data_IF_745188550703
#
_entry.id   IF_745188550703
#
_cell.length_a   1.000
_cell.length_b   1.000
_cell.length_c   1.000
_cell.angle_alpha   90.00
_cell.angle_beta   90.00
_cell.angle_gamma   90.00
#
_symmetry.space_group_name_H-M   'P 1'
#
loop_
_entity.id
_entity.type
_entity.pdbx_description
1 polymer ?
#
# COMPACT_ATOMS: atom_id res chain seq x y z
N UNK A 1 5.20 -23.81 60.06
CA UNK A 1 4.68 -24.09 58.83
C UNK A 1 3.73 -22.69 58.24
N UNK A 2 2.59 -22.26 58.70
CA UNK A 2 1.51 -21.03 58.57
C UNK A 2 2.24 -20.14 58.18
N UNK A 3 3.13 -19.06 59.28
CA UNK A 3 3.98 -18.30 59.09
C UNK A 3 4.75 -18.18 58.35
N UNK A 4 5.57 -19.21 58.04
CA UNK A 4 6.19 -19.03 56.39
C UNK A 4 5.76 -18.96 55.06
N UNK A 5 4.53 -19.43 55.13
CA UNK A 5 3.45 -19.28 53.93
C UNK A 5 3.07 -17.85 53.75
N UNK A 6 3.02 -17.41 54.83
CA UNK A 6 2.12 -16.08 54.96
C UNK A 6 3.20 -14.92 54.68
N UNK A 7 4.57 -15.25 55.37
CA UNK A 7 5.61 -13.89 54.71
C UNK A 7 6.00 -14.61 53.52
N UNK A 8 6.16 -15.93 52.53
CA UNK A 8 6.55 -16.05 51.39
C UNK A 8 5.29 -15.16 50.41
N UNK A 9 4.24 -15.46 50.72
CA UNK A 9 2.90 -14.40 50.10
C UNK A 9 3.09 -13.13 49.99
N UNK A 10 3.39 -12.63 51.44
CA UNK A 10 3.67 -10.95 51.19
C UNK A 10 5.02 -10.77 49.86
N UNK A 11 6.01 -11.48 50.63
CA UNK A 11 6.98 -11.44 49.67
C UNK A 11 6.82 -11.38 47.83
N UNK A 12 5.93 -12.35 47.47
CA UNK A 12 5.57 -12.42 46.21
C UNK A 12 4.95 -11.39 45.85
N UNK A 13 3.66 -10.88 47.00
CA UNK A 13 2.87 -9.84 46.69
C UNK A 13 3.63 -8.92 45.90
N UNK A 14 4.99 -8.12 46.88
CA UNK A 14 5.84 -7.21 46.42
C UNK A 14 6.38 -7.51 45.53
N UNK A 15 6.79 -8.55 44.91
CA UNK A 15 7.88 -8.76 43.89
C UNK A 15 6.58 -8.26 42.72
N UNK A 16 5.63 -9.02 42.59
CA UNK A 16 4.38 -8.75 41.99
C UNK A 16 3.82 -7.50 41.59
N UNK A 17 4.04 -6.83 42.43
CA UNK A 17 3.06 -5.17 42.61
C UNK A 17 4.68 -4.11 42.10
N UNK A 18 6.23 -4.57 42.35
CA UNK A 18 7.23 -3.57 41.74
C UNK A 18 7.38 -4.15 40.16
N UNK A 19 6.82 -5.45 39.89
CA UNK A 19 6.90 -5.76 38.47
C UNK A 19 6.07 -5.29 37.83
N UNK A 20 4.61 -4.77 37.74
CA UNK A 20 3.58 -4.34 37.65
C UNK A 20 4.15 -2.63 37.62
N UNK A 21 4.53 -2.61 38.45
CA UNK A 21 5.03 -0.69 38.45
C UNK A 21 5.89 -0.15 37.15
N UNK A 22 6.95 -1.36 36.85
CA UNK A 22 7.92 -1.78 35.98
C UNK A 22 7.42 -1.84 34.62
N UNK A 23 6.25 -2.79 34.18
CA UNK A 23 5.68 -2.89 33.12
C UNK A 23 4.47 -2.06 32.60
N UNK A 24 4.57 -1.08 33.62
CA UNK A 24 3.50 0.32 33.31
C UNK A 24 4.18 1.27 33.14
N UNK A 25 5.41 1.25 33.18
CA UNK A 25 6.12 2.58 33.17
C UNK A 25 7.16 2.34 31.54
N UNK A 26 6.94 1.09 31.09
CA UNK A 26 7.48 0.71 29.72
C UNK A 26 6.41 0.66 29.12
N UNK A 27 5.40 0.29 28.93
CA UNK A 27 4.13 0.32 28.61
C UNK A 27 3.90 1.99 27.88
N UNK A 28 3.74 3.07 29.25
CA UNK A 28 3.73 4.42 29.07
C UNK A 28 4.97 4.77 28.11
N UNK A 29 6.49 4.66 28.09
CA UNK A 29 6.98 4.50 27.35
C UNK A 29 6.79 4.55 25.84
N UNK A 30 6.73 2.98 25.52
CA UNK A 30 5.94 2.60 24.59
C UNK A 30 4.71 3.54 23.43
N UNK A 31 3.28 3.79 24.63
CA UNK A 31 2.60 4.63 24.15
C UNK A 31 3.38 5.73 23.54
N UNK A 32 4.15 6.95 23.81
CA UNK A 32 4.68 8.40 23.80
C UNK A 32 5.75 7.40 22.17
N UNK A 33 6.52 6.70 22.26
CA UNK A 33 6.95 6.15 21.44
C UNK A 33 6.06 5.93 20.16
N UNK A 34 4.56 5.37 19.86
CA UNK A 34 3.97 4.94 19.36
C UNK A 34 3.35 6.44 18.37
N UNK A 35 3.05 7.35 19.56
CA UNK A 35 2.72 8.60 19.23
C UNK A 35 3.39 9.39 18.36
N UNK A 36 4.92 9.01 18.78
CA UNK A 36 5.80 9.77 17.98
C UNK A 36 6.06 9.58 16.05
N UNK A 37 6.09 8.29 16.57
CA UNK A 37 5.90 7.55 15.30
C UNK A 37 4.47 7.36 14.04
N UNK A 38 3.75 7.30 15.02
CA UNK A 38 2.16 7.85 14.45
C UNK A 38 2.13 8.70 13.50
N UNK A 39 3.03 10.32 13.90
CA UNK A 39 2.66 11.41 13.75
C UNK A 39 3.79 11.52 12.43
N UNK A 40 4.43 11.14 12.69
CA UNK A 40 5.56 11.02 11.31
C UNK A 40 5.33 10.50 10.03
N UNK A 41 4.76 9.08 10.57
CA UNK A 41 3.73 8.39 9.43
C UNK A 41 2.73 8.84 8.69
N UNK A 42 1.69 9.45 9.69
CA UNK A 42 0.84 10.22 8.52
C UNK A 42 1.22 11.47 7.73
N UNK A 43 2.56 12.16 8.56
CA UNK A 43 2.90 12.95 7.73
C UNK A 43 3.84 12.55 5.74
N UNK A 44 4.78 11.51 6.36
CA UNK A 44 5.37 10.73 5.28
C UNK A 44 3.96 10.06 4.36
N UNK A 45 2.93 9.48 4.85
CA UNK A 45 1.83 8.87 3.88
C UNK A 45 0.47 9.82 3.22
N UNK A 46 0.39 10.40 3.92
CA UNK A 46 -0.27 12.41 2.90
C UNK A 46 0.55 12.49 2.26
N UNK A 47 1.44 13.12 1.82
CA UNK A 47 2.52 13.54 1.24
C UNK A 47 2.75 12.17 0.15
N UNK A 48 3.31 11.45 0.17
CA UNK A 48 2.46 10.03 -1.19
C UNK A 48 1.30 10.18 -1.50
N UNK A 49 0.15 10.41 -0.74
CA UNK A 49 -0.67 10.37 -1.23
C UNK A 49 -1.48 11.67 -1.99
N UNK A 50 -0.43 12.40 -2.01
CA UNK A 50 -0.86 13.86 -2.48
C UNK A 50 -0.35 13.71 -3.89
N UNK A 51 1.17 13.16 -3.74
CA UNK A 51 1.59 12.50 -5.36
C UNK A 51 0.85 11.82 -6.42
N UNK A 52 -0.13 11.25 -5.71
CA UNK A 52 -1.18 10.44 -6.33
C UNK A 52 -2.60 10.60 -6.99
N UNK A 53 -2.46 12.00 -6.44
CA UNK A 53 -3.83 12.61 -7.10
C UNK A 53 -5.27 12.63 -5.69
N UNK A 54 -4.42 12.68 -4.72
CA UNK A 54 -5.22 12.49 -3.45
C UNK A 54 -5.23 13.12 -2.43
N UNK A 55 -4.86 14.57 -2.82
CA UNK A 55 -4.72 15.95 -2.25
C UNK A 55 -5.39 16.54 -0.80
N UNK A 56 -6.99 15.89 -1.25
CA UNK A 56 -8.25 16.04 -0.32
C UNK A 56 -7.65 15.10 1.01
N UNK A 57 -7.17 14.26 0.54
CA UNK A 57 -7.16 13.01 1.61
C UNK A 57 -6.68 12.95 3.13
N UNK A 58 -7.28 13.04 4.19
CA UNK A 58 -6.73 13.26 5.56
C UNK A 58 -6.56 11.87 5.96
N UNK A 59 -5.61 11.78 6.76
CA UNK A 59 -5.17 9.89 7.18
C UNK A 59 -4.77 10.49 9.33
N UNK A 60 -4.86 9.73 9.86
CA UNK A 60 -4.73 9.91 11.31
C UNK A 60 -4.48 8.57 11.74
N UNK A 61 -3.44 8.10 12.18
CA UNK A 61 -3.04 6.57 13.22
C UNK A 61 -3.54 7.33 14.61
N UNK A 62 -4.77 7.12 14.97
CA UNK A 62 -5.27 6.99 16.24
C UNK A 62 -4.74 5.97 17.38
N UNK A 63 -4.02 6.51 18.16
CA UNK A 63 -3.47 5.34 19.46
C UNK A 63 -4.53 5.72 20.78
N UNK A 64 -4.95 4.65 21.03
CA UNK A 64 -6.21 4.45 22.07
C UNK A 64 -4.86 4.01 23.48
N UNK A 65 -5.14 4.26 24.04
CA UNK A 65 -4.60 3.98 25.12
C UNK A 65 -5.53 3.38 26.34
N UNK A 66 -6.05 2.00 27.03
CA UNK A 66 -6.84 1.25 27.32
C UNK A 66 -6.42 1.28 28.88
N UNK A 67 -7.30 0.57 29.67
CA UNK A 67 -6.72 0.38 31.00
C UNK A 67 -6.33 -1.29 31.28
N UNK A 68 -6.13 -2.13 30.24
CA UNK A 68 -5.97 -3.68 30.18
C UNK A 68 -4.04 -3.74 29.43
N UNK A 69 -3.78 -4.26 30.08
CA UNK A 69 -1.91 -4.58 29.98
C UNK A 69 -2.16 -5.65 29.17
N UNK A 70 -1.40 -5.55 28.27
CA UNK A 70 -1.18 -6.88 27.36
C UNK A 70 0.46 -7.08 26.97
N UNK A 71 0.96 -7.93 26.09
CA UNK A 71 1.95 -8.21 25.72
C UNK A 71 2.55 -7.29 24.94
N UNK A 72 1.53 -6.68 23.85
CA UNK A 72 2.34 -5.68 23.25
C UNK A 72 1.73 -3.93 24.03
N UNK A 73 1.73 -3.73 25.24
CA UNK A 73 1.45 -2.49 26.14
C UNK A 73 -0.46 -2.21 26.33
N UNK A 74 -0.66 -1.11 26.58
CA UNK A 74 -2.09 -1.09 26.63
C UNK A 74 -2.78 -0.22 25.53
N UNK A 75 -1.95 -0.06 24.38
CA UNK A 75 -2.60 0.72 23.31
C UNK A 75 -3.68 -0.02 22.50
N UNK A 76 -4.17 0.34 21.76
CA UNK A 76 -4.54 -0.20 20.20
C UNK A 76 -4.37 0.57 19.32
N UNK A 77 -3.76 0.29 18.60
CA UNK A 77 -3.69 1.51 17.10
C UNK A 77 -4.39 1.40 16.08
N UNK A 78 -4.76 2.39 15.30
CA UNK A 78 -6.15 2.01 14.24
C UNK A 78 -5.70 3.21 12.81
N UNK A 79 -5.60 2.71 11.94
CA UNK A 79 -5.69 3.26 10.54
C UNK A 79 -6.57 4.03 10.44
N UNK A 80 -6.87 5.62 10.21
CA UNK A 80 -8.24 5.97 10.48
C UNK A 80 -8.14 7.18 9.01
N UNK A 81 -9.21 6.93 7.80
CA UNK A 81 -8.90 8.04 6.48
C UNK A 81 -10.55 8.70 5.98
N UNK A 82 -10.33 9.85 5.82
CA UNK A 82 -11.28 10.69 5.26
C UNK A 82 -10.79 11.12 3.42
N UNK A 83 -11.48 10.37 2.75
CA UNK A 83 -10.98 10.28 1.29
C UNK A 83 -11.74 11.68 0.76
N UNK A 84 -12.87 12.02 1.24
CA UNK A 84 -13.33 13.32 0.77
C UNK A 84 -13.61 14.18 2.07
N UNK A 85 -13.89 15.68 1.23
CA UNK A 85 -13.82 17.14 2.46
C UNK A 85 -14.85 16.75 2.69
N UNK A 86 -15.01 16.74 4.15
CA UNK A 86 -16.50 16.76 5.01
C UNK A 86 -16.64 15.65 5.36
N UNK A 87 -16.37 14.48 4.70
CA UNK A 87 -16.79 12.98 5.43
C UNK A 87 -15.66 12.89 6.89
N UNK A 88 -16.11 12.19 8.04
CA UNK A 88 -15.89 12.07 9.08
C UNK A 88 -14.21 11.07 8.73
N UNK A 89 -13.51 10.63 9.56
CA UNK A 89 -12.65 9.35 9.60
C UNK A 89 -13.24 8.19 9.70
N UNK A 90 -12.82 7.06 9.00
CA UNK A 90 -13.52 5.77 9.47
C UNK A 90 -12.12 4.68 9.39
N UNK A 91 -11.80 3.91 9.64
CA UNK A 91 -11.22 3.05 9.64
C UNK A 91 -10.67 2.58 8.42
N UNK A 92 -9.21 2.49 7.55
CA UNK A 92 -9.29 2.26 6.68
C UNK A 92 -9.57 0.57 6.40
N UNK A 93 -10.00 -0.21 7.00
CA UNK A 93 -10.74 -1.20 6.66
C UNK A 93 -12.22 -1.07 6.36
N UNK A 94 -12.95 0.06 6.05
CA UNK A 94 -14.05 0.67 5.78
C UNK A 94 -13.97 1.41 4.54
N UNK A 95 -12.88 1.38 4.06
CA UNK A 95 -12.75 2.41 2.51
C UNK A 95 -13.44 1.22 1.28
N UNK A 96 -14.65 1.74 0.58
CA UNK A 96 -15.56 1.21 -0.24
C UNK A 96 -15.18 1.09 -1.54
N UNK A 97 -14.22 1.98 -2.27
CA UNK A 97 -13.43 2.27 -3.31
C UNK A 97 -11.90 1.08 -3.54
N UNK A 98 -11.98 0.50 -4.79
CA UNK A 98 -11.21 -0.83 -4.66
C UNK A 98 -10.07 0.03 -5.05
N UNK A 99 -10.24 0.77 -6.04
CA UNK A 99 -9.07 1.99 -6.82
C UNK A 99 -8.35 3.13 -5.83
N UNK A 100 -9.35 3.79 -4.70
CA UNK A 100 -8.73 4.09 -3.70
C UNK A 100 -7.33 3.70 -2.75
N UNK A 101 -8.25 2.34 -2.55
CA UNK A 101 -7.48 1.29 -1.56
C UNK A 101 -6.22 1.04 -2.19
N UNK A 102 -6.37 1.10 -3.34
CA UNK A 102 -5.12 0.46 -3.85
C UNK A 102 -4.17 1.33 -4.02
N UNK A 103 -4.18 2.83 -3.98
CA UNK A 103 -3.41 4.17 -3.81
C UNK A 103 -3.13 4.15 -2.63
N UNK A 104 -3.89 3.71 -1.37
CA UNK A 104 -3.74 4.13 -0.05
C UNK A 104 -2.64 2.92 0.17
N UNK A 105 -2.69 1.74 -0.21
CA UNK A 105 -1.77 0.43 0.01
C UNK A 105 -0.37 1.03 -1.05
N UNK A 106 -0.52 1.50 -2.03
CA UNK A 106 0.54 1.91 -2.96
C UNK A 106 1.70 2.83 -1.50
N UNK A 107 0.94 4.00 -1.12
CA UNK A 107 1.54 4.79 -0.55
C UNK A 107 2.12 3.97 0.61
N UNK A 108 1.43 3.37 1.54
CA UNK A 108 1.59 3.04 2.67
C UNK A 108 2.42 1.96 2.33
N UNK A 109 3.00 1.07 1.37
CA UNK A 109 4.06 0.48 0.94
C UNK A 109 5.44 0.90 0.76
N UNK A 110 5.31 2.20 0.13
CA UNK A 110 6.31 2.90 -0.62
C UNK A 110 6.49 4.09 1.08
N UNK A 111 6.10 3.83 2.00
CA UNK A 111 6.70 4.51 3.66
C UNK A 111 7.16 3.26 3.50
N UNK A 112 6.33 1.94 4.03
CA UNK A 112 6.69 0.90 4.96
C UNK A 112 8.25 0.27 4.52
N UNK A 113 8.23 -0.03 3.32
CA UNK A 113 9.23 -1.04 2.57
C UNK A 113 9.97 -1.45 3.01
N UNK A 114 10.85 -0.69 4.40
CA UNK A 114 11.80 -1.15 4.95
C UNK A 114 11.80 -2.48 6.13
N UNK A 115 10.80 -2.97 6.12
CA UNK A 115 10.37 -3.78 7.56
C UNK A 115 9.35 -4.81 7.00
N UNK A 116 8.91 -5.52 6.04
CA UNK A 116 8.08 -6.52 5.44
C UNK A 116 8.94 -7.68 4.80
N UNK A 117 8.80 -8.63 5.52
CA UNK A 117 8.85 -10.08 4.60
C UNK A 117 8.20 -10.35 3.82
N UNK A 118 7.88 -9.85 2.93
CA UNK A 118 6.88 -9.88 1.92
C UNK A 118 7.76 -9.83 0.72
N UNK A 119 7.07 -11.22 -0.29
CA UNK A 119 8.49 -11.28 -1.87
C UNK A 119 7.82 -10.83 -2.30
N UNK A 120 6.34 -10.81 -3.03
CA UNK A 120 5.51 -9.77 -3.94
C UNK A 120 4.45 -9.04 -3.83
N UNK A 121 4.01 -8.40 -4.22
CA UNK A 121 2.97 -7.13 -4.34
C UNK A 121 2.15 -7.49 -5.26
N UNK A 122 0.93 -7.37 -5.65
CA UNK A 122 0.03 -7.47 -6.46
C UNK A 122 -1.42 -6.41 -6.25
N UNK A 123 -1.13 -5.38 -7.12
CA UNK A 123 -1.76 -4.65 -6.82
C UNK A 123 -3.20 -4.54 -8.48
N UNK A 124 -4.09 -4.36 -8.25
CA UNK A 124 -5.08 -4.33 -9.24
C UNK A 124 -6.16 -3.27 -8.76
N UNK A 125 -7.04 -2.87 -9.76
CA UNK A 125 -7.47 -1.46 -9.76
C UNK A 125 -6.82 -0.34 -9.44
N UNK A 126 -5.68 -0.32 -9.79
CA UNK A 126 -4.63 0.98 -9.06
C UNK A 126 -4.98 2.04 -9.75
N UNK A 127 -5.85 1.99 -11.07
CA UNK A 127 -5.81 3.14 -11.91
C UNK A 127 -6.78 3.32 -12.02
N UNK A 128 -8.27 2.94 -11.55
CA UNK A 128 -9.58 3.60 -11.54
C UNK A 128 -9.55 4.79 -11.06
N UNK A 129 -10.28 5.76 -12.28
CA UNK A 129 -10.47 7.07 -11.78
C UNK A 129 -9.42 8.16 -12.07
N UNK A 130 -8.32 7.55 -12.46
CA UNK A 130 -6.74 8.07 -12.80
C UNK A 130 -6.86 8.38 -14.43
N UNK A 131 -6.01 9.54 -14.40
CA UNK A 131 -5.70 9.90 -15.95
C UNK A 131 -4.39 10.79 -15.89
N UNK A 132 -3.53 10.85 -17.23
CA UNK A 132 -2.49 11.68 -16.86
C UNK A 132 -1.53 11.67 -16.37
N UNK A 133 -1.28 12.90 -15.23
CA UNK A 133 0.21 12.51 -14.46
C UNK A 133 -0.15 11.69 -13.47
N UNK A 134 -1.42 11.77 -12.85
CA UNK A 134 -1.55 10.61 -11.89
C UNK A 134 -1.16 9.15 -12.28
N UNK A 135 -1.44 9.20 -13.21
CA UNK A 135 -1.09 7.73 -13.72
C UNK A 135 0.15 7.38 -13.86
N UNK A 136 1.44 8.42 -14.55
CA UNK A 136 2.61 8.73 -14.58
C UNK A 136 3.12 8.07 -13.17
N UNK A 137 3.27 9.28 -12.11
CA UNK A 137 3.27 9.02 -10.70
C UNK A 137 3.34 7.23 -10.12
N UNK A 138 2.01 7.02 -10.18
CA UNK A 138 1.56 5.82 -10.29
C UNK A 138 3.01 4.61 -10.87
N UNK A 139 2.60 5.12 -12.00
CA UNK A 139 4.12 4.07 -12.39
C UNK A 139 5.08 3.94 -12.14
N UNK A 140 5.66 5.45 -11.36
CA UNK A 140 7.31 5.49 -11.34
C UNK A 140 6.87 4.54 -9.41
N UNK A 141 5.82 4.86 -8.65
CA UNK A 141 5.67 4.65 -7.43
C UNK A 141 6.33 2.49 -7.34
N UNK A 142 5.28 2.23 -8.33
CA UNK A 142 5.21 0.75 -8.74
C UNK A 142 6.51 0.34 -9.02
N UNK A 143 7.48 1.22 -9.93
CA UNK A 143 8.70 0.74 -10.60
C UNK A 143 9.48 0.89 -9.26
N UNK A 144 9.53 1.95 -8.51
CA UNK A 144 10.36 2.10 -7.10
C UNK A 144 10.30 0.92 -6.11
N UNK A 145 9.24 0.52 -6.11
CA UNK A 145 8.87 -0.72 -5.28
C UNK A 145 9.47 -2.10 -5.86
N UNK A 146 9.41 -2.09 -7.24
CA UNK A 146 9.83 -3.45 -8.02
C UNK A 146 11.02 -3.64 -8.03
N UNK A 147 12.06 -2.42 -7.68
CA UNK A 147 13.44 -2.66 -7.61
C UNK A 147 13.65 -3.35 -6.27
N UNK A 148 12.44 -3.37 -5.46
CA UNK A 148 12.74 -4.72 -4.19
C UNK A 148 12.57 -5.58 -4.02
N UNK A 149 11.03 -5.66 -4.34
CA UNK A 149 10.01 -6.65 -4.31
C UNK A 149 9.88 -7.10 -5.66
N UNK A 150 9.82 -8.10 -6.19
CA UNK A 150 8.49 -8.53 -7.17
C UNK A 150 7.18 -8.02 -6.97
N UNK A 151 6.86 -7.17 -8.29
CA UNK A 151 5.54 -5.89 -8.24
C UNK A 151 4.84 -6.99 -9.82
N UNK A 152 3.56 -7.28 -9.26
CA UNK A 152 2.21 -7.71 -10.20
C UNK A 152 1.57 -6.19 -10.25
N UNK A 153 1.22 -5.50 -11.56
CA UNK A 153 0.12 -4.89 -11.69
C UNK A 153 -0.81 -5.20 -12.71
N UNK A 154 -2.07 -5.23 -12.75
CA UNK A 154 -3.18 -5.19 -13.53
C UNK A 154 -3.53 -3.94 -14.32
N UNK A 155 -3.54 -3.61 -14.96
CA UNK A 155 -3.72 -2.20 -15.74
C UNK A 155 -4.45 -2.03 -16.94
N UNK A 156 -5.16 -0.94 -17.11
CA UNK A 156 -5.39 -0.78 -18.87
C UNK A 156 -5.00 0.87 -18.94
N UNK A 157 -3.77 1.61 -18.28
CA UNK A 157 -3.50 2.50 -18.52
C UNK A 157 -1.72 2.56 -19.15
N UNK A 158 -1.53 3.56 -20.36
CA UNK A 158 -0.82 3.15 -21.27
C UNK A 158 0.75 3.79 -20.27
N UNK A 159 0.60 4.57 -19.69
CA UNK A 159 1.60 5.35 -18.83
C UNK A 159 1.88 4.17 -17.40
N UNK A 160 0.74 3.62 -17.18
CA UNK A 160 1.86 2.36 -15.96
C UNK A 160 1.79 1.68 -16.59
N UNK A 161 1.40 0.61 -17.99
CA UNK A 161 1.73 -0.07 -18.70
C UNK A 161 2.98 -0.15 -18.83
N UNK A 162 3.90 1.20 -19.79
CA UNK A 162 4.86 1.41 -19.68
C UNK A 162 6.17 1.14 -19.08
N UNK A 163 5.89 1.29 -17.84
CA UNK A 163 6.68 1.06 -16.55
C UNK A 163 7.25 -0.11 -16.15
N UNK A 164 6.21 -1.46 -16.55
CA UNK A 164 6.60 -2.64 -16.40
C UNK A 164 8.19 -3.26 -16.93
N UNK A 165 8.51 -4.21 -16.63
CA UNK A 165 10.00 -4.69 -17.10
C UNK A 165 9.19 -5.90 -17.90
N UNK A 166 8.39 -6.38 -17.65
CA UNK A 166 7.51 -7.18 -18.75
C UNK A 166 6.30 -7.01 -18.60
N UNK A 167 5.87 -7.24 -19.67
CA UNK A 167 4.58 -7.38 -20.15
C UNK A 167 3.80 -8.45 -19.97
N UNK A 168 2.73 -9.12 -19.68
CA UNK A 168 1.72 -9.95 -19.75
C UNK A 168 0.25 -9.42 -20.81
N UNK A 169 0.24 -9.91 -21.47
CA UNK A 169 -1.21 -9.76 -22.37
C UNK A 169 -2.34 -10.95 -21.73
N UNK A 170 -3.50 -10.13 -21.30
CA UNK A 170 -4.78 -10.90 -20.91
C UNK A 170 -5.69 -10.81 -22.26
N UNK A 171 -5.84 -12.11 -22.59
CA UNK A 171 -6.94 -11.86 -23.84
C UNK A 171 -8.24 -12.90 -23.49
N UNK A 172 -9.60 -12.65 -23.65
CA UNK A 172 -10.92 -13.46 -23.54
C UNK A 172 -10.67 -14.11 -25.03
N UNK A 173 -11.02 -15.22 -25.46
CA UNK A 173 -11.66 -15.85 -26.17
C UNK A 173 -13.27 -16.85 -26.17
N UNK A 174 -13.73 -16.77 -27.40
CA UNK A 174 -15.16 -17.81 -26.93
C UNK A 174 -14.85 -18.39 -27.91
N UNK A 175 -14.95 -20.12 -27.33
CA UNK A 175 -14.54 -21.38 -28.32
C UNK A 175 -15.98 -21.87 -27.57
N UNK A 176 -16.67 -22.88 -28.13
CA UNK A 176 -18.21 -23.16 -28.04
C UNK A 176 -18.97 -23.08 -27.28
N UNK A 177 -18.93 -21.88 -26.91
CA UNK A 177 -19.90 -21.45 -26.11
C UNK A 177 -19.48 -21.08 -25.12
N UNK A 178 -18.26 -21.13 -24.92
CA UNK A 178 -17.28 -21.12 -23.54
C UNK A 178 -16.46 -19.44 -23.36
N UNK A 179 -16.46 -18.91 -22.74
CA UNK A 179 -15.17 -18.12 -22.35
C UNK A 179 -13.96 -18.81 -21.72
N UNK A 180 -12.50 -18.20 -22.45
CA UNK A 180 -11.37 -18.83 -22.10
C UNK A 180 -10.72 -17.34 -21.78
N UNK A 181 -9.53 -17.53 -21.10
CA UNK A 181 -8.94 -16.06 -20.74
C UNK A 181 -7.15 -16.97 -20.80
N UNK A 182 -6.74 -16.13 -22.00
CA UNK A 182 -5.12 -16.86 -22.31
C UNK A 182 -4.35 -15.59 -21.50
N UNK A 183 -3.47 -16.17 -20.77
CA UNK A 183 -1.85 -15.11 -20.60
C UNK A 183 -1.07 -15.67 -21.07
N UNK A 184 -0.42 -14.69 -22.30
CA UNK A 184 0.97 -14.54 -22.66
C UNK A 184 2.04 -13.76 -22.68
N UNK A 185 3.60 -13.76 -22.51
CA UNK A 185 4.15 -12.88 -22.35
C UNK A 185 4.72 -11.74 -23.91
N UNK A 186 4.93 -10.94 -23.91
CA UNK A 186 5.08 -9.97 -24.90
C UNK A 186 6.87 -9.66 -25.11
N UNK A 187 7.13 -9.77 -25.84
CA UNK A 187 8.52 -8.98 -26.56
C UNK A 187 8.24 -7.73 -26.25
N UNK A 188 8.95 -6.54 -27.27
CA UNK A 188 9.37 -5.59 -27.63
C UNK A 188 8.23 -5.25 -28.38
N UNK A 189 8.25 -5.70 -29.68
CA UNK A 189 7.69 -5.30 -30.67
C UNK A 189 5.73 -5.25 -30.27
N UNK A 190 5.40 -6.96 -29.44
CA UNK A 190 4.05 -6.95 -29.57
C UNK A 190 3.80 -5.93 -27.92
N UNK A 191 4.93 -5.56 -26.92
CA UNK A 191 4.73 -4.49 -26.14
C UNK A 191 4.31 -2.92 -26.63
N UNK A 192 5.20 -2.99 -27.98
CA UNK A 192 4.61 -1.61 -28.67
C UNK A 192 3.25 -1.18 -29.08
N UNK A 193 2.96 -2.20 -29.80
CA UNK A 193 1.53 -2.49 -30.25
C UNK A 193 0.29 -2.69 -29.37
N UNK A 194 0.40 -3.33 -27.49
CA UNK A 194 -0.40 -3.37 -27.06
C UNK A 194 -0.23 -2.23 -26.10
N UNK A 195 0.37 -1.24 -26.06
CA UNK A 195 0.65 0.47 -25.74
C UNK A 195 -0.13 1.43 -26.83
N UNK A 196 0.50 1.24 -28.18
CA UNK A 196 -0.30 1.66 -29.18
C UNK A 196 -1.49 1.73 -29.02
N UNK A 197 -2.32 0.25 -28.71
CA UNK A 197 -3.90 -0.18 -28.88
C UNK A 197 -4.21 0.50 -27.20
N UNK A 198 -3.74 0.71 -26.29
CA UNK A 198 -3.79 1.24 -25.49
C UNK A 198 -3.99 2.75 -25.11
N UNK A 199 -3.46 3.52 -26.15
CA UNK A 199 -3.67 4.88 -26.93
C UNK A 199 -4.59 5.13 -27.28
N UNK A 200 -4.70 4.25 -28.70
CA UNK A 200 -5.36 4.74 -29.86
C UNK A 200 -6.89 4.00 -30.00
N UNK A 201 -6.90 2.94 -29.36
CA UNK A 201 -8.24 2.09 -29.30
C UNK A 201 -7.45 0.62 -30.51
N UNK A 202 -8.36 0.10 -30.88
CA UNK A 202 -8.48 -0.74 -31.92
C UNK A 202 -7.63 -0.35 -33.45
N UNK A 203 -7.83 0.76 -33.71
CA UNK A 203 -7.22 1.29 -35.11
C UNK A 203 -5.85 1.70 -34.25
N UNK A 204 -4.64 0.92 -34.95
CA UNK A 204 -2.91 1.91 -34.49
C UNK A 204 -2.98 2.14 -35.49
N UNK A 205 -2.58 3.69 -35.45
CA UNK A 205 -1.75 4.68 -36.24
C UNK A 205 -0.19 4.47 -36.36
N UNK A 206 0.47 4.55 -37.28
CA UNK A 206 1.97 4.84 -36.86
C UNK A 206 2.16 5.92 -36.00
N UNK A 207 1.50 7.39 -35.89
CA UNK A 207 1.79 7.65 -34.55
C UNK A 207 1.50 7.46 -33.47
N UNK A 208 0.60 6.25 -33.13
CA UNK A 208 0.41 5.59 -31.97
C UNK A 208 1.54 4.49 -31.77
N UNK A 209 2.03 3.86 -32.65
CA UNK A 209 3.19 3.26 -32.37
C UNK A 209 4.74 3.88 -31.49
N UNK A 210 4.63 5.25 -32.96
CA UNK A 210 5.59 5.84 -31.94
C UNK A 210 5.53 6.10 -30.53
N UNK A 211 4.88 6.88 -30.26
CA UNK A 211 4.01 7.53 -28.91
C UNK A 211 4.20 6.43 -27.84
N UNK A 212 4.16 5.09 -28.30
CA UNK A 212 4.18 3.91 -27.64
C UNK A 212 5.52 3.53 -27.46
N UNK A 213 6.29 3.91 -28.09
CA UNK A 213 7.96 3.41 -28.11
C UNK A 213 8.93 4.47 -27.35
N UNK A 214 8.03 5.56 -27.78
CA UNK A 214 8.56 7.22 -26.94
C UNK A 214 8.03 6.67 -25.53
N UNK A 215 7.44 6.21 -25.30
CA UNK A 215 6.82 6.06 -23.52
C UNK A 215 7.72 4.64 -22.83
N UNK A 216 7.86 3.82 -23.86
CA UNK A 216 8.85 2.80 -23.66
C UNK A 216 10.02 3.01 -23.37
N UNK A 217 10.84 3.89 -23.78
CA UNK A 217 12.01 4.44 -23.94
C UNK A 217 12.35 5.30 -22.76
N UNK A 218 11.16 5.80 -22.78
CA UNK A 218 11.04 7.11 -21.67
C UNK A 218 11.02 6.19 -20.07
N UNK A 219 10.28 5.06 -20.45
CA UNK A 219 10.50 4.39 -18.43
C UNK A 219 11.65 3.98 -18.68
N UNK A 220 12.27 3.35 -19.64
CA UNK A 220 13.40 2.56 -20.03
C UNK A 220 15.14 3.55 -19.44
N UNK A 221 14.82 4.95 -19.19
CA UNK A 221 15.80 5.33 -18.61
C UNK A 221 15.93 5.59 -17.41
N UNK A 222 14.90 5.94 -16.69
CA UNK A 222 14.73 6.12 -15.83
C UNK A 222 14.67 5.04 -14.80
N UNK A 223 14.83 3.34 -14.98
CA UNK A 223 15.05 2.50 -13.95
C UNK A 223 16.70 2.66 -13.59
#
# INVERSE_FOLDING_TARGET
>A
ALQNADDRREELRGQYREMLRQTKNIAAELTEARRTAAKKLEQEIVRELSELDMDKVRMRIAVHTGTKLSAHGFDTVTFEISVNPGEPEKPLSRVASGGELSRIMLALKNVLTAGEDVGMLIFDEIDTGVSGHAAQQIGRKLSAIARKKQTLCVTHLPQIAAMGDHHLRISKSVRDGRSFTDVSPMDRAHRIDEIARLLSGEEISDAARKNAEDLLDAAGQGA
#
